data_IF_402111725944
#
_entry.id   IF_402111725944
#
_cell.length_a   1.000
_cell.length_b   1.000
_cell.length_c   1.000
_cell.angle_alpha   90.00
_cell.angle_beta   90.00
_cell.angle_gamma   90.00
#
_symmetry.space_group_name_H-M   'P 1'
#
loop_
_entity.id
_entity.type
_entity.pdbx_description
1 polymer ?
#
# COMPACT_ATOMS: atom_id res chain seq x y z
N UNK A 1 -60.87 -16.01 28.47
CA UNK A 1 -60.71 -16.74 26.81
C UNK A 1 -59.14 -16.50 26.71
N UNK A 2 -58.37 -18.26 27.30
CA UNK A 2 -57.12 -18.55 27.00
C UNK A 2 -56.71 -18.68 24.99
N UNK A 3 -56.05 -18.31 24.22
CA UNK A 3 -55.90 -18.33 22.97
C UNK A 3 -54.70 -18.94 22.92
N UNK A 4 -54.92 -20.39 22.55
CA UNK A 4 -53.64 -20.89 22.33
C UNK A 4 -53.17 -20.99 21.13
N UNK A 5 -51.70 -20.51 20.85
CA UNK A 5 -51.28 -20.30 19.63
C UNK A 5 -51.30 -22.11 19.10
N UNK A 6 -51.84 -21.49 17.54
CA UNK A 6 -51.66 -22.43 16.56
C UNK A 6 -50.17 -23.10 16.49
N UNK A 7 -49.88 -24.68 16.54
CA UNK A 7 -49.12 -25.13 15.35
C UNK A 7 -48.30 -24.37 14.15
N UNK A 8 -49.17 -24.44 13.72
CA UNK A 8 -49.37 -23.89 12.28
C UNK A 8 -48.71 -22.52 12.28
N UNK A 9 -49.50 -21.42 13.45
CA UNK A 9 -49.09 -20.24 13.32
C UNK A 9 -47.60 -20.19 14.14
N UNK A 10 -46.68 -20.95 14.72
CA UNK A 10 -45.27 -21.15 15.25
C UNK A 10 -44.41 -21.56 14.02
N UNK A 11 -45.13 -22.49 13.02
CA UNK A 11 -44.51 -23.09 11.93
C UNK A 11 -44.14 -21.73 11.04
N UNK A 12 -45.30 -21.08 10.85
CA UNK A 12 -45.31 -19.59 9.73
C UNK A 12 -44.15 -18.70 10.42
N UNK A 13 -44.80 -18.73 11.76
CA UNK A 13 -43.34 -17.62 12.56
C UNK A 13 -42.05 -17.70 12.29
N UNK A 14 -41.90 -19.11 12.40
CA UNK A 14 -40.32 -19.52 11.70
C UNK A 14 -40.02 -19.30 10.70
N UNK A 15 -40.96 -20.29 9.78
CA UNK A 15 -40.75 -19.60 8.04
C UNK A 15 -40.37 -18.53 7.70
N UNK A 16 -41.27 -17.60 8.00
CA UNK A 16 -41.12 -15.76 7.64
C UNK A 16 -39.98 -15.56 8.76
N UNK A 17 -39.22 -15.66 9.69
CA UNK A 17 -37.93 -15.60 10.17
C UNK A 17 -36.73 -16.16 9.74
N UNK A 18 -36.90 -17.27 9.40
CA UNK A 18 -36.12 -18.26 8.46
C UNK A 18 -35.37 -17.29 6.92
N UNK A 19 -36.57 -16.83 6.50
CA UNK A 19 -36.44 -16.60 4.98
C UNK A 19 -35.98 -15.01 5.27
N UNK A 20 -36.51 -14.28 6.29
CA UNK A 20 -35.91 -12.68 6.38
C UNK A 20 -34.90 -12.72 7.12
N UNK A 21 -34.30 -13.75 7.74
CA UNK A 21 -32.94 -13.48 9.03
C UNK A 21 -31.41 -13.79 7.97
N UNK A 22 -31.94 -14.71 6.80
CA UNK A 22 -30.57 -14.89 5.69
C UNK A 22 -30.42 -13.77 4.97
N UNK A 23 -31.14 -13.32 4.20
CA UNK A 23 -30.92 -11.57 3.74
C UNK A 23 -30.33 -11.03 4.67
N UNK A 24 -30.83 -10.60 6.18
CA UNK A 24 -30.06 -9.54 6.78
C UNK A 24 -29.16 -9.89 7.16
N UNK A 25 -28.60 -11.18 7.55
CA UNK A 25 -27.06 -11.42 7.74
C UNK A 25 -26.09 -11.34 6.77
N UNK A 26 -26.71 -11.39 5.25
CA UNK A 26 -25.34 -10.95 4.25
C UNK A 26 -25.33 -9.85 3.85
N UNK A 27 -26.86 -8.62 4.08
CA UNK A 27 -26.21 -7.40 4.22
C UNK A 27 -25.53 -6.90 5.49
N UNK A 28 -25.91 -7.25 6.51
CA UNK A 28 -24.91 -7.23 7.49
C UNK A 28 -23.16 -6.79 7.55
N UNK A 29 -23.24 -8.58 6.77
CA UNK A 29 -21.98 -8.93 6.47
C UNK A 29 -21.30 -8.19 5.52
N UNK A 30 -22.25 -8.20 4.67
CA UNK A 30 -21.69 -7.23 3.63
C UNK A 30 -21.35 -5.50 3.42
N UNK A 31 -21.94 -5.11 4.91
CA UNK A 31 -21.62 -3.68 5.46
C UNK A 31 -20.50 -3.56 5.92
N UNK A 32 -19.97 -4.62 6.77
CA UNK A 32 -18.82 -4.88 7.72
C UNK A 32 -17.82 -5.14 6.83
N UNK A 33 -17.86 -5.84 5.89
CA UNK A 33 -16.81 -6.11 4.73
C UNK A 33 -16.30 -4.68 4.08
N UNK A 34 -17.65 -3.55 4.07
CA UNK A 34 -17.49 -2.24 3.33
C UNK A 34 -16.94 -1.48 3.92
N UNK A 35 -16.96 -1.62 5.06
CA UNK A 35 -17.00 -0.73 5.93
C UNK A 35 -14.98 -0.61 6.23
N UNK A 36 -14.96 -2.16 6.99
CA UNK A 36 -13.64 -2.61 7.01
C UNK A 36 -12.75 -2.36 5.94
N UNK A 37 -12.90 -2.13 4.83
CA UNK A 37 -12.59 -2.17 3.35
C UNK A 37 -11.93 -0.62 3.58
N UNK A 38 -12.66 0.28 3.65
CA UNK A 38 -12.44 1.42 3.89
C UNK A 38 -11.60 1.95 5.03
N UNK A 39 -11.31 1.01 6.24
CA UNK A 39 -10.31 1.95 7.13
C UNK A 39 -9.56 1.51 6.62
N UNK A 40 -8.75 0.29 5.96
CA UNK A 40 -7.39 -0.14 5.47
C UNK A 40 -7.12 0.90 4.00
N UNK A 41 -7.97 1.39 3.46
CA UNK A 41 -7.99 2.41 2.31
C UNK A 41 -7.44 3.57 3.43
N UNK A 42 -7.90 4.39 4.22
CA UNK A 42 -7.50 5.23 4.84
C UNK A 42 -5.93 4.81 5.24
N UNK A 43 -6.06 3.96 5.96
CA UNK A 43 -4.35 3.94 6.28
C UNK A 43 -3.67 3.50 5.09
N UNK A 44 -3.93 3.39 3.54
CA UNK A 44 -3.19 2.82 3.07
C UNK A 44 -2.53 4.63 2.73
N UNK A 45 -3.57 5.52 2.41
CA UNK A 45 -3.30 6.70 2.11
C UNK A 45 -2.32 7.16 3.23
N UNK A 46 -2.97 7.22 4.37
CA UNK A 46 -1.52 7.73 5.45
C UNK A 46 0.12 7.01 5.18
N UNK A 47 -0.29 5.62 4.93
CA UNK A 47 1.45 5.18 4.88
C UNK A 47 1.93 6.05 3.45
N UNK A 48 1.06 5.51 2.37
CA UNK A 48 1.68 6.44 0.89
C UNK A 48 1.90 8.19 1.31
N UNK A 49 1.27 8.63 2.11
CA UNK A 49 1.26 10.39 2.77
C UNK A 49 2.89 10.06 3.20
N UNK A 50 2.89 9.52 3.80
CA UNK A 50 4.50 9.70 5.08
C UNK A 50 5.53 9.36 3.89
N UNK A 51 5.61 8.14 2.89
CA UNK A 51 6.30 7.68 2.11
C UNK A 51 6.95 9.07 1.06
N UNK A 52 5.66 9.39 0.52
CA UNK A 52 5.45 10.65 -0.05
C UNK A 52 5.80 11.91 -0.21
N UNK A 53 5.71 12.09 1.03
CA UNK A 53 6.46 13.59 1.60
C UNK A 53 7.96 13.42 1.75
N UNK A 54 8.35 12.00 2.23
CA UNK A 54 10.39 11.98 2.43
C UNK A 54 10.78 11.84 1.28
N UNK A 55 10.10 11.30 0.10
CA UNK A 55 10.13 11.12 -1.51
C UNK A 55 10.35 12.32 -2.16
N UNK A 56 9.54 13.45 -1.44
CA UNK A 56 9.64 14.36 -2.23
C UNK A 56 10.67 15.27 -1.86
N UNK A 57 10.82 15.48 -0.28
CA UNK A 57 12.21 15.94 0.52
C UNK A 57 13.18 15.43 -0.42
N UNK A 58 13.95 14.38 -1.02
CA UNK A 58 14.61 13.83 -1.70
C UNK A 58 15.15 14.35 -2.80
N UNK A 59 13.70 14.95 -3.71
CA UNK A 59 13.32 15.03 -4.97
C UNK A 59 14.32 16.36 -5.49
N UNK A 60 15.20 17.42 -4.45
CA UNK A 60 16.47 18.41 -4.81
C UNK A 60 17.92 17.64 -4.33
N UNK A 61 17.96 16.49 -4.16
CA UNK A 61 18.84 16.01 -3.45
C UNK A 61 19.65 14.25 -4.21
N UNK A 62 18.38 14.00 -4.87
CA UNK A 62 18.33 12.43 -6.22
C UNK A 62 20.09 12.44 -6.50
N UNK A 63 20.33 13.49 -7.47
CA UNK A 63 21.75 13.60 -7.92
C UNK A 63 22.47 13.12 -6.99
N UNK A 64 22.72 14.27 -5.54
CA UNK A 64 23.96 13.42 -4.91
C UNK A 64 23.71 11.68 -4.13
N UNK A 65 22.21 11.75 -3.68
CA UNK A 65 21.96 10.10 -3.42
C UNK A 65 22.47 8.97 -3.93
N UNK A 66 22.41 9.24 -5.93
CA UNK A 66 22.83 8.60 -7.18
C UNK A 66 24.51 8.87 -7.07
N UNK A 67 25.02 9.97 -6.74
CA UNK A 67 26.27 9.91 -6.83
C UNK A 67 27.03 8.73 -5.59
N UNK A 68 26.56 8.98 -4.42
CA UNK A 68 27.00 7.89 -3.24
C UNK A 68 26.72 6.61 -3.39
N UNK A 69 25.74 6.52 -4.15
CA UNK A 69 25.31 5.11 -4.67
C UNK A 69 25.96 4.24 -5.50
N UNK A 70 26.67 5.04 -6.62
CA UNK A 70 27.63 4.67 -7.67
C UNK A 70 28.79 4.26 -7.60
N UNK A 71 29.22 5.38 -6.49
CA UNK A 71 30.62 5.09 -5.74
C UNK A 71 30.71 3.45 -4.65
N UNK A 72 29.63 3.68 -3.92
CA UNK A 72 29.15 2.40 -2.75
C UNK A 72 29.48 1.13 -3.14
N UNK A 73 28.18 1.60 -4.67
CA UNK A 73 28.23 0.07 -5.08
C UNK A 73 28.77 -0.08 -6.52
N UNK A 74 29.89 0.95 -7.04
CA UNK A 74 30.82 0.15 -8.13
C UNK A 74 30.21 0.40 -9.28
N UNK A 75 28.98 0.53 -9.18
CA UNK A 75 27.82 0.58 -10.42
C UNK A 75 28.04 1.93 -11.01
N UNK A 76 28.46 2.55 -12.10
CA UNK A 76 28.15 3.84 -12.39
C UNK A 76 26.45 4.23 -13.33
N UNK A 77 26.20 2.77 -14.10
CA UNK A 77 24.96 3.13 -14.49
C UNK A 77 23.94 3.36 -13.47
N UNK A 78 23.94 3.21 -12.36
CA UNK A 78 22.73 2.79 -11.09
C UNK A 78 21.80 3.95 -11.41
N UNK A 79 20.57 3.55 -11.64
CA UNK A 79 19.30 4.14 -11.65
C UNK A 79 18.48 4.67 -9.97
N UNK A 80 17.85 5.47 -10.27
CA UNK A 80 16.69 5.73 -9.34
C UNK A 80 15.86 4.56 -9.08
N UNK A 81 15.71 4.19 -10.23
CA UNK A 81 14.69 2.56 -10.23
C UNK A 81 15.43 1.49 -9.98
N UNK A 82 16.65 1.26 -10.05
CA UNK A 82 17.69 0.18 -9.34
C UNK A 82 17.49 0.55 -7.56
N UNK A 83 17.99 1.54 -7.21
CA UNK A 83 17.90 1.95 -5.87
C UNK A 83 16.34 1.68 -5.26
N UNK A 84 15.69 2.22 -5.44
CA UNK A 84 14.17 2.04 -4.81
C UNK A 84 13.27 0.72 -5.08
N UNK A 85 13.64 0.11 -6.26
CA UNK A 85 12.73 -1.47 -6.28
C UNK A 85 14.55 -2.28 -5.81
N UNK A 86 15.78 -2.13 -5.16
CA UNK A 86 16.26 -3.39 -4.72
C UNK A 86 15.81 -3.65 -3.75
N UNK A 87 16.16 -5.72 -4.15
CA UNK A 87 15.27 -6.52 -3.35
C UNK A 87 15.50 -6.21 -1.44
N UNK A 88 16.55 -5.90 -1.35
CA UNK A 88 16.95 -5.90 -0.28
C UNK A 88 16.31 -4.75 0.78
N UNK A 89 16.14 -3.53 -0.15
CA UNK A 89 14.76 -2.39 0.12
C UNK A 89 13.39 -3.20 0.19
N UNK A 90 13.44 -3.41 -0.96
CA UNK A 90 12.10 -3.94 -1.18
C UNK A 90 11.12 -4.55 0.56
N UNK A 91 12.46 -5.45 0.29
CA UNK A 91 12.26 -6.93 1.66
C UNK A 91 11.55 -6.24 3.12
N UNK A 92 12.84 -4.72 2.90
CA UNK A 92 12.38 -4.30 4.26
C UNK A 92 11.20 -3.36 4.05
N UNK A 93 10.86 -3.12 3.23
CA UNK A 93 9.85 -2.22 3.56
C UNK A 93 8.42 -3.13 3.37
N UNK A 94 8.17 -4.63 3.10
CA UNK A 94 7.35 -5.44 3.76
C UNK A 94 7.37 -6.08 5.12
N UNK A 95 7.89 -5.42 5.93
CA UNK A 95 8.28 -6.32 7.05
C UNK A 95 7.23 -5.46 8.24
N UNK A 96 6.47 -6.23 8.86
CA UNK A 96 5.82 -5.70 9.89
C UNK A 96 6.65 -5.45 10.84
N UNK A 97 6.83 -4.71 11.03
CA UNK A 97 7.35 -3.86 12.18
C UNK A 97 6.42 -3.75 13.65
N UNK A 98 7.12 -3.61 14.81
CA UNK A 98 6.46 -3.26 15.74
C UNK A 98 6.62 -1.74 15.95
N UNK A 99 7.51 -1.03 15.55
CA UNK A 99 7.83 0.29 15.49
C UNK A 99 8.45 1.18 14.76
N UNK A 100 8.16 2.31 14.18
CA UNK A 100 8.50 3.41 12.82
C UNK A 100 9.91 2.88 13.34
N UNK A 101 10.83 2.74 12.07
CA UNK A 101 11.96 2.49 12.02
C UNK A 101 12.65 3.53 10.61
N UNK A 102 14.01 3.32 10.59
CA UNK A 102 14.74 4.45 9.27
C UNK A 102 15.30 2.79 8.61
N UNK A 103 14.45 2.63 7.10
CA UNK A 103 14.99 1.49 6.54
C UNK A 103 16.24 2.43 5.69
N UNK A 104 17.17 1.88 5.51
CA UNK A 104 18.41 2.70 4.55
C UNK A 104 17.68 2.11 3.10
N UNK A 105 18.14 2.84 2.04
CA UNK A 105 18.18 2.56 0.36
C UNK A 105 19.27 1.37 0.33
N UNK A 106 19.11 0.80 -0.62
CA UNK A 106 20.02 -0.38 -0.56
C UNK A 106 20.25 -0.14 -2.70
N UNK A 107 21.65 -0.16 -2.52
CA UNK A 107 22.16 -0.48 -4.19
C UNK A 107 22.92 -1.42 -3.76
N UNK A 108 22.29 -2.74 -4.60
CA UNK A 108 23.31 -3.96 -5.08
C UNK A 108 23.04 -4.45 -3.51
N UNK A 109 22.45 -4.59 -2.80
CA UNK A 109 22.24 -5.12 -1.25
C UNK A 109 23.30 -4.37 -0.68
N UNK A 110 24.00 -3.28 -0.78
CA UNK A 110 24.86 -2.39 0.08
C UNK A 110 23.75 -1.18 0.58
N UNK A 111 24.12 -1.32 1.98
CA UNK A 111 23.04 -0.09 2.21
C UNK A 111 23.56 1.31 1.88
N UNK A 112 22.89 2.49 2.16
CA UNK A 112 23.00 3.76 1.98
C UNK A 112 22.84 4.81 3.26
N UNK A 113 24.03 5.67 3.30
CA UNK A 113 23.08 6.55 4.49
C UNK A 113 21.89 7.37 4.61
N UNK A 114 21.42 7.14 3.40
CA UNK A 114 19.95 7.55 3.55
C UNK A 114 19.21 6.53 3.46
N UNK A 115 18.17 7.25 4.24
CA UNK A 115 16.81 5.80 4.90
C UNK A 115 15.55 6.96 4.82
N UNK A 116 14.61 6.79 4.72
CA UNK A 116 13.30 6.17 4.66
C UNK A 116 12.85 6.10 6.58
N UNK A 117 12.02 6.69 6.67
CA UNK A 117 11.27 6.37 8.09
C UNK A 117 9.62 5.92 7.68
N UNK A 118 9.70 4.33 8.03
CA UNK A 118 8.64 3.69 7.74
C UNK A 118 8.02 2.99 8.79
N UNK A 119 6.33 3.54 8.78
CA UNK A 119 5.76 3.48 9.99
C UNK A 119 5.49 1.46 9.94
N UNK A 120 5.26 1.30 11.33
CA UNK A 120 4.43 -0.44 11.46
C UNK A 120 3.13 -0.65 10.62
N UNK A 121 3.60 -1.54 9.63
CA UNK A 121 2.31 -2.13 8.63
C UNK A 121 1.30 -3.06 9.63
N UNK A 122 0.19 -2.42 9.42
CA UNK A 122 -0.96 -3.51 9.67
C UNK A 122 -1.04 -4.86 9.78
N UNK A 123 -1.32 -5.46 10.31
CA UNK A 123 -1.05 -6.89 10.06
C UNK A 123 -1.71 -7.53 8.69
N UNK A 124 -3.37 -6.74 8.26
CA UNK A 124 -3.21 -6.97 7.18
C UNK A 124 -3.36 -6.32 5.83
N UNK A 125 -2.56 -5.97 5.78
CA UNK A 125 -1.42 -5.43 4.91
C UNK A 125 -0.50 -6.67 4.38
N UNK A 126 -0.19 -6.70 3.47
CA UNK A 126 0.43 -8.29 2.86
C UNK A 126 1.90 -7.53 1.87
N UNK A 127 1.55 -6.35 1.32
CA UNK A 127 2.75 -5.98 0.35
C UNK A 127 2.92 -4.10 0.84
N UNK A 128 3.86 -4.00 0.71
CA UNK A 128 4.30 -2.27 0.89
C UNK A 128 5.18 -2.27 -0.32
N UNK A 129 5.78 -1.57 -1.70
CA UNK A 129 6.95 -1.51 -2.80
C UNK A 129 6.61 -0.60 -3.33
N UNK A 130 7.58 -0.31 -3.92
CA UNK A 130 7.55 1.26 -5.13
C UNK A 130 7.53 0.08 -6.14
N UNK A 131 6.67 0.55 -7.15
CA UNK A 131 6.72 0.54 -8.67
C UNK A 131 7.66 1.97 -9.25
N UNK A 132 8.51 2.12 -9.96
CA UNK A 132 9.49 3.46 -10.61
C UNK A 132 9.45 3.40 -12.03
N UNK A 133 9.26 4.00 -12.77
CA UNK A 133 8.81 4.26 -14.02
C UNK A 133 9.23 5.54 -14.81
N UNK A 134 10.48 5.72 -15.41
CA UNK A 134 10.85 7.37 -16.70
C UNK A 134 9.32 7.93 -17.31
N UNK A 135 9.25 8.90 -16.62
CA UNK A 135 8.51 10.19 -17.10
C UNK A 135 8.90 10.33 -18.53
N UNK A 136 8.29 10.19 -19.77
CA UNK A 136 8.41 11.06 -20.94
C UNK A 136 8.05 11.97 -20.71
N UNK A 137 9.03 13.30 -21.00
CA UNK A 137 9.00 14.54 -20.97
C UNK A 137 8.68 14.97 -22.68
N UNK A 138 8.45 14.16 -23.86
CA UNK A 138 8.71 14.40 -25.05
C UNK A 138 7.28 14.96 -25.43
N UNK A 139 7.55 16.53 -25.40
CA UNK A 139 6.50 17.25 -25.93
C UNK A 139 5.56 18.45 -24.75
N UNK A 140 6.33 17.87 -23.87
CA UNK A 140 5.99 18.70 -22.46
C UNK A 140 7.09 20.25 -22.46
N UNK A 141 6.61 21.05 -22.78
CA UNK A 141 7.54 22.59 -22.63
C UNK A 141 7.79 23.40 -21.05
N UNK A 142 6.55 22.65 -20.06
CA UNK A 142 6.92 22.79 -18.39
C UNK A 142 7.69 21.78 -18.03
N UNK A 143 8.11 20.79 -18.67
CA UNK A 143 8.84 19.63 -17.76
C UNK A 143 10.70 19.60 -18.36
N UNK A 144 11.03 21.34 -18.41
CA UNK A 144 12.40 21.19 -19.40
C UNK A 144 13.53 20.51 -18.79
N UNK A 145 14.21 19.58 -19.57
CA UNK A 145 14.98 19.23 -19.93
C UNK A 145 15.95 18.22 -18.55
N UNK A 146 14.84 18.10 -17.91
CA UNK A 146 15.33 16.98 -16.78
C UNK A 146 15.13 15.66 -16.58
N UNK A 147 15.44 14.69 -16.13
CA UNK A 147 14.91 13.40 -15.52
C UNK A 147 13.63 13.49 -14.96
N UNK A 148 12.57 13.00 -15.16
CA UNK A 148 11.52 12.50 -14.18
C UNK A 148 11.07 11.61 -14.24
N UNK A 149 10.92 11.30 -12.71
CA UNK A 149 10.51 9.29 -12.90
C UNK A 149 9.15 9.56 -12.04
N UNK A 150 7.86 8.78 -12.20
CA UNK A 150 6.81 8.33 -11.21
C UNK A 150 6.87 7.03 -10.49
N UNK A 151 6.99 7.57 -9.56
CA UNK A 151 6.88 6.16 -8.44
C UNK A 151 5.85 6.49 -7.82
N UNK A 152 5.29 5.04 -7.69
CA UNK A 152 4.17 4.65 -7.75
C UNK A 152 4.49 3.76 -6.10
N UNK A 153 3.52 4.26 -5.56
CA UNK A 153 3.55 3.60 -3.60
C UNK A 153 2.42 2.89 -3.63
N UNK A 154 2.50 1.28 -3.85
CA UNK A 154 1.61 0.22 -3.78
C UNK A 154 1.49 -0.35 -2.18
N UNK A 155 0.37 -0.40 -2.15
CA UNK A 155 0.10 -1.07 -0.93
C UNK A 155 -1.06 -1.65 -1.01
N UNK A 156 -1.05 -3.23 -0.72
CA UNK A 156 -1.74 -4.46 -0.87
C UNK A 156 -2.20 -4.83 0.29
N UNK A 157 -3.62 -5.37 0.79
CA UNK A 157 -4.35 -5.70 1.73
C UNK A 157 -5.05 -7.14 1.66
N UNK A 158 -5.41 -7.82 2.68
CA UNK A 158 -6.43 -8.78 2.96
C UNK A 158 -7.63 -8.24 3.60
N UNK A 159 -8.64 -8.65 3.36
CA UNK A 159 -9.90 -8.40 4.41
C UNK A 159 -10.08 -9.93 5.23
N UNK A 160 -9.74 -11.18 4.36
CA UNK A 160 -9.93 -12.78 4.77
C UNK A 160 -8.48 -13.22 4.74
N UNK A 161 -8.06 -14.07 5.29
CA UNK A 161 -6.73 -14.60 5.14
C UNK A 161 -7.47 -15.77 3.80
N UNK A 162 -8.71 -16.08 3.22
CA UNK A 162 -9.09 -16.54 2.50
C UNK A 162 -8.76 -16.14 1.18
N UNK A 163 -8.81 -14.58 1.31
CA UNK A 163 -8.58 -13.62 -0.10
C UNK A 163 -7.37 -13.82 -0.72
N UNK A 164 -6.98 -13.18 -2.24
CA UNK A 164 -5.81 -13.06 -2.37
C UNK A 164 -5.01 -12.18 -1.83
N UNK A 165 -3.83 -11.93 -1.43
CA UNK A 165 -3.41 -10.91 -0.92
C UNK A 165 -2.88 -9.77 -1.93
N UNK A 166 -3.14 -9.87 -2.99
CA UNK A 166 -3.62 -8.48 -3.84
C UNK A 166 -4.82 -8.40 -4.16
N UNK A 167 -5.77 -8.70 -3.67
CA UNK A 167 -6.96 -8.34 -3.56
C UNK A 167 -7.50 -7.17 -3.69
N UNK A 168 -7.23 -6.79 -2.62
CA UNK A 168 -7.30 -5.22 -2.37
C UNK A 168 -5.54 -4.30 -2.39
N UNK A 169 -5.89 -3.10 -3.05
CA UNK A 169 -4.93 -2.36 -3.26
C UNK A 169 -4.91 -1.13 -3.81
N UNK A 170 -4.08 -0.33 -3.12
CA UNK A 170 -4.09 1.11 -3.73
C UNK A 170 -2.66 1.45 -4.00
N UNK A 171 -2.67 2.31 -4.89
CA UNK A 171 -1.46 3.05 -5.28
C UNK A 171 -1.67 4.54 -5.55
N UNK A 172 -0.36 4.84 -5.04
CA UNK A 172 -0.50 6.72 -5.03
C UNK A 172 0.56 6.91 -5.95
N UNK A 173 0.74 7.90 -6.52
CA UNK A 173 1.94 8.34 -7.34
C UNK A 173 2.58 9.60 -6.76
N UNK A 174 4.23 9.88 -7.19
CA UNK A 174 5.10 10.83 -6.70
C UNK A 174 5.62 11.07 -7.92
N UNK A 175 5.99 12.27 -8.91
CA UNK A 175 6.64 12.71 -9.39
C UNK A 175 7.83 13.25 -8.70
N UNK A 176 8.93 12.22 -9.55
CA UNK A 176 10.52 12.65 -8.91
C UNK A 176 11.22 13.87 -10.17
N UNK A 177 11.74 14.50 -9.80
CA UNK A 177 12.96 14.84 -10.70
C UNK A 177 14.45 14.48 -9.96
N UNK A 178 14.89 13.85 -10.57
CA UNK A 178 16.20 13.80 -10.87
C UNK A 178 16.92 15.12 -10.94
#
# INVERSE_FOLDING_TARGET
>A
MRRGLSLVEILVAVAVCSLALGPMVNLLSSSNRASTASIYEVMAVHYAAELAEQMTRFSGRLDDILADARIRSGNPSLTLEDLLTDPGFTDELRLHLAETRAVPFQANGVPLKVSLFVSPLHDRFTDRRFEVRPLSTTGATLLGGGVFWDVKIVLSWQLSPSDPPDKHKAEFSVILRE
#
